data_IF_361722135487
#
_entry.id   IF_361722135487
#
_cell.length_a   1.000
_cell.length_b   1.000
_cell.length_c   1.000
_cell.angle_alpha   90.00
_cell.angle_beta   90.00
_cell.angle_gamma   90.00
#
_symmetry.space_group_name_H-M   'P 1'
#
loop_
_entity.id
_entity.type
_entity.pdbx_description
1 polymer ?
2 non-polymer ?
3 non-polymer ?
4 non-polymer ?
5 non-polymer ?
6 non-polymer ?
7 non-polymer ?
8 water ?
#
# COMPACT_ATOMS: atom_id res chain seq x y z
N UNK A 1 -21.73 -25.13 4.30
CA UNK A 1 -21.81 -24.10 5.36
C UNK A 1 -22.89 -23.08 4.97
N UNK A 2 -23.42 -22.42 5.99
CA UNK A 2 -24.48 -21.41 5.78
C UNK A 2 -23.85 -20.02 5.63
N UNK A 3 -24.23 -19.34 4.58
CA UNK A 3 -23.86 -17.96 4.32
C UNK A 3 -25.09 -17.09 4.22
N UNK A 4 -24.92 -15.81 4.50
CA UNK A 4 -25.99 -14.85 4.52
C UNK A 4 -25.77 -13.75 3.48
N UNK A 5 -26.86 -13.26 2.89
CA UNK A 5 -26.88 -12.11 2.03
C UNK A 5 -27.86 -11.07 2.57
N UNK A 6 -27.40 -9.84 2.74
CA UNK A 6 -28.24 -8.69 2.95
C UNK A 6 -28.34 -7.92 1.64
N UNK A 7 -29.56 -7.85 1.08
CA UNK A 7 -29.77 -7.21 -0.15
C UNK A 7 -30.46 -5.89 0.15
N UNK A 8 -29.78 -4.77 -0.13
CA UNK A 8 -30.29 -3.44 0.16
C UNK A 8 -30.45 -2.68 -1.17
N UNK A 9 -31.51 -3.01 -1.87
CA UNK A 9 -31.89 -2.26 -3.04
C UNK A 9 -32.77 -1.08 -2.68
N UNK A 10 -32.97 -0.21 -3.65
CA UNK A 10 -33.80 0.98 -3.47
C UNK A 10 -35.25 0.57 -3.10
N UNK A 11 -35.83 -0.36 -3.87
CA UNK A 11 -37.19 -0.80 -3.65
C UNK A 11 -37.32 -2.31 -3.38
N UNK A 12 -36.20 -3.05 -3.44
CA UNK A 12 -36.14 -4.46 -3.15
C UNK A 12 -35.17 -4.66 -2.03
N UNK A 13 -35.58 -5.35 -0.98
CA UNK A 13 -34.80 -5.53 0.19
C UNK A 13 -34.94 -6.93 0.69
N UNK A 14 -33.88 -7.52 1.20
CA UNK A 14 -34.02 -8.86 1.69
C UNK A 14 -32.86 -9.33 2.56
N UNK A 15 -33.12 -10.42 3.28
CA UNK A 15 -32.10 -11.19 3.98
C UNK A 15 -32.31 -12.63 3.59
N UNK A 16 -31.22 -13.27 3.13
CA UNK A 16 -31.29 -14.62 2.67
C UNK A 16 -30.20 -15.45 3.34
N UNK A 17 -30.39 -16.74 3.51
CA UNK A 17 -29.35 -17.65 3.79
C UNK A 17 -29.29 -18.73 2.73
N UNK A 18 -28.08 -19.18 2.43
CA UNK A 18 -27.89 -20.23 1.47
C UNK A 18 -26.90 -21.22 2.05
N UNK A 19 -27.10 -22.48 1.77
CA UNK A 19 -26.10 -23.48 2.00
C UNK A 19 -25.19 -23.55 0.77
N UNK A 20 -23.87 -23.45 1.00
CA UNK A 20 -22.91 -23.42 -0.11
C UNK A 20 -21.65 -24.14 0.33
N UNK A 21 -20.88 -24.61 -0.65
CA UNK A 21 -19.69 -25.40 -0.32
C UNK A 21 -18.60 -24.53 0.39
N UNK A 22 -18.55 -23.25 0.02
CA UNK A 22 -17.48 -22.33 0.41
C UNK A 22 -17.89 -20.92 0.01
N UNK A 23 -17.06 -19.95 0.38
CA UNK A 23 -17.45 -18.56 0.14
C UNK A 23 -17.53 -18.23 -1.37
N UNK A 24 -16.66 -18.85 -2.18
CA UNK A 24 -16.70 -18.57 -3.62
C UNK A 24 -18.09 -19.02 -4.17
N UNK A 25 -18.59 -20.17 -3.68
CA UNK A 25 -19.90 -20.66 -4.15
C UNK A 25 -21.04 -19.75 -3.60
N UNK A 26 -20.94 -19.30 -2.37
CA UNK A 26 -21.95 -18.41 -1.83
C UNK A 26 -21.97 -17.11 -2.65
N UNK A 27 -20.76 -16.59 -2.96
CA UNK A 27 -20.67 -15.36 -3.72
C UNK A 27 -21.37 -15.54 -5.09
N UNK A 28 -21.09 -16.65 -5.72
CA UNK A 28 -21.65 -16.95 -7.04
C UNK A 28 -23.18 -16.97 -6.97
N UNK A 29 -23.70 -17.68 -5.96
CA UNK A 29 -25.16 -17.78 -5.81
C UNK A 29 -25.76 -16.39 -5.58
N UNK A 30 -25.15 -15.65 -4.66
CA UNK A 30 -25.74 -14.36 -4.28
C UNK A 30 -25.62 -13.32 -5.36
N UNK A 31 -24.49 -13.29 -6.08
CA UNK A 31 -24.39 -12.38 -7.18
C UNK A 31 -25.44 -12.70 -8.25
N UNK A 32 -25.66 -13.98 -8.54
CA UNK A 32 -26.66 -14.33 -9.53
C UNK A 32 -28.07 -13.96 -9.04
N UNK A 33 -28.32 -14.09 -7.75
CA UNK A 33 -29.67 -13.73 -7.17
C UNK A 33 -29.90 -12.23 -7.36
N UNK A 34 -28.88 -11.41 -7.01
CA UNK A 34 -29.05 -10.00 -7.10
C UNK A 34 -29.19 -9.57 -8.57
N UNK A 35 -28.36 -10.14 -9.46
CA UNK A 35 -28.40 -9.76 -10.85
C UNK A 35 -29.78 -10.09 -11.44
N UNK A 36 -30.37 -11.25 -11.09
CA UNK A 36 -31.68 -11.60 -11.67
C UNK A 36 -32.77 -10.61 -11.20
N UNK A 37 -32.57 -10.01 -10.03
CA UNK A 37 -33.51 -9.01 -9.49
C UNK A 37 -33.17 -7.58 -9.95
N UNK A 38 -32.12 -7.42 -10.75
CA UNK A 38 -31.73 -6.10 -11.25
C UNK A 38 -31.08 -5.22 -10.19
N UNK A 39 -30.48 -5.82 -9.15
CA UNK A 39 -29.89 -5.10 -8.07
C UNK A 39 -28.37 -5.21 -8.21
N UNK A 40 -27.74 -4.06 -8.38
CA UNK A 40 -26.29 -4.02 -8.30
C UNK A 40 -25.88 -2.77 -7.55
N UNK A 41 -24.64 -2.84 -7.07
CA UNK A 41 -24.14 -1.81 -6.21
C UNK A 41 -22.81 -2.20 -5.61
N UNK A 42 -22.54 -1.64 -4.45
CA UNK A 42 -21.37 -1.95 -3.69
C UNK A 42 -21.58 -3.30 -3.00
N UNK A 43 -20.61 -4.19 -3.15
CA UNK A 43 -20.63 -5.52 -2.53
C UNK A 43 -19.69 -5.56 -1.34
N UNK A 44 -20.06 -6.29 -0.29
CA UNK A 44 -19.22 -6.54 0.84
C UNK A 44 -19.19 -8.01 1.20
N UNK A 45 -18.11 -8.47 1.83
CA UNK A 45 -18.04 -9.82 2.39
C UNK A 45 -17.28 -9.74 3.70
N UNK A 46 -17.83 -10.34 4.74
CA UNK A 46 -17.24 -10.45 6.05
C UNK A 46 -17.11 -11.92 6.41
N UNK A 47 -15.88 -12.43 6.37
CA UNK A 47 -15.68 -13.87 6.58
C UNK A 47 -16.05 -14.29 8.00
N UNK A 48 -15.79 -13.46 9.01
CA UNK A 48 -16.05 -13.87 10.36
C UNK A 48 -17.55 -14.14 10.58
N UNK A 49 -18.42 -13.43 9.82
CA UNK A 49 -19.84 -13.58 10.00
C UNK A 49 -20.49 -14.30 8.80
N UNK A 50 -19.69 -14.76 7.83
CA UNK A 50 -20.12 -15.44 6.61
C UNK A 50 -21.24 -14.63 5.92
N UNK A 51 -21.11 -13.29 5.93
CA UNK A 51 -22.14 -12.40 5.44
C UNK A 51 -21.68 -11.53 4.25
N UNK A 52 -22.47 -11.58 3.18
CA UNK A 52 -22.37 -10.73 2.02
C UNK A 52 -23.42 -9.63 2.10
N UNK A 53 -23.10 -8.44 1.59
CA UNK A 53 -24.12 -7.42 1.38
C UNK A 53 -23.95 -6.82 0.00
N UNK A 54 -25.10 -6.34 -0.53
CA UNK A 54 -25.10 -5.56 -1.73
C UNK A 54 -25.99 -4.32 -1.49
N UNK A 55 -25.51 -3.15 -1.81
CA UNK A 55 -26.24 -1.92 -1.52
C UNK A 55 -26.28 -1.06 -2.79
N UNK A 56 -27.50 -0.72 -3.23
CA UNK A 56 -27.69 0.09 -4.40
C UNK A 56 -27.58 1.57 -4.01
N UNK B 1 -6.64 -2.08 -16.68
CA UNK B 1 -7.35 -0.93 -16.06
C UNK B 1 -6.72 -0.67 -14.69
N UNK B 2 -6.90 0.55 -14.19
CA UNK B 2 -6.40 0.91 -12.86
C UNK B 2 -7.47 0.62 -11.82
N UNK B 3 -7.07 -0.08 -10.76
CA UNK B 3 -7.92 -0.35 -9.59
C UNK B 3 -7.27 0.23 -8.33
N UNK B 4 -8.10 0.51 -7.33
CA UNK B 4 -7.67 1.12 -6.09
C UNK B 4 -8.02 0.21 -4.92
N UNK B 5 -7.14 0.17 -3.93
CA UNK B 5 -7.38 -0.46 -2.67
C UNK B 5 -7.28 0.61 -1.56
N UNK B 6 -8.29 0.68 -0.72
CA UNK B 6 -8.24 1.44 0.52
C UNK B 6 -8.07 0.42 1.65
N UNK B 7 -6.96 0.53 2.39
CA UNK B 7 -6.68 -0.33 3.51
C UNK B 7 -6.94 0.47 4.81
N UNK B 8 -7.78 -0.08 5.67
CA UNK B 8 -8.04 0.57 6.94
C UNK B 8 -7.79 -0.46 8.04
N UNK B 9 -6.50 -0.69 8.33
CA UNK B 9 -6.13 -1.53 9.42
C UNK B 9 -5.97 -0.76 10.71
N UNK B 10 -5.76 -1.51 11.79
CA UNK B 10 -5.49 -0.86 13.07
C UNK B 10 -4.12 -0.15 13.08
N UNK B 11 -3.09 -0.75 12.45
CA UNK B 11 -1.69 -0.23 12.43
C UNK B 11 -1.41 0.45 11.09
N UNK B 12 -1.84 -0.21 10.00
CA UNK B 12 -1.50 0.18 8.66
C UNK B 12 -2.76 0.68 7.96
N UNK B 13 -2.69 1.89 7.40
CA UNK B 13 -3.76 2.47 6.61
C UNK B 13 -3.18 2.91 5.28
N UNK B 14 -4.00 3.01 4.27
CA UNK B 14 -3.47 3.55 3.05
C UNK B 14 -4.36 3.42 1.86
N UNK B 15 -3.89 3.98 0.76
CA UNK B 15 -4.55 3.92 -0.55
C UNK B 15 -3.48 3.50 -1.54
N UNK B 16 -3.79 2.53 -2.39
CA UNK B 16 -2.82 1.93 -3.29
C UNK B 16 -3.51 1.74 -4.65
N UNK B 17 -2.81 1.92 -5.75
CA UNK B 17 -3.35 1.68 -7.07
C UNK B 17 -2.44 0.71 -7.79
N UNK B 18 -3.08 -0.12 -8.61
CA UNK B 18 -2.36 -1.10 -9.42
C UNK B 18 -3.13 -1.33 -10.72
N UNK B 19 -2.40 -1.72 -11.78
CA UNK B 19 -3.03 -2.14 -13.04
C UNK B 19 -3.41 -3.61 -12.98
N UNK B 20 -4.58 -3.95 -13.53
CA UNK B 20 -4.92 -5.35 -13.67
C UNK B 20 -5.88 -5.46 -14.84
N UNK B 21 -5.96 -6.63 -15.43
CA UNK B 21 -6.79 -6.79 -16.59
C UNK B 21 -8.30 -6.80 -16.29
N UNK B 22 -8.69 -7.21 -15.07
CA UNK B 22 -10.08 -7.19 -14.69
C UNK B 22 -10.14 -7.19 -13.16
N UNK B 23 -11.38 -7.09 -12.66
CA UNK B 23 -11.60 -6.93 -11.24
C UNK B 23 -11.13 -8.16 -10.46
N UNK B 24 -11.39 -9.36 -10.99
CA UNK B 24 -10.99 -10.58 -10.30
C UNK B 24 -9.46 -10.61 -10.12
N UNK B 25 -8.74 -10.14 -11.12
CA UNK B 25 -7.30 -10.09 -11.01
C UNK B 25 -6.86 -9.07 -9.96
N UNK B 26 -7.47 -7.88 -10.00
CA UNK B 26 -7.17 -6.87 -8.96
C UNK B 26 -7.45 -7.40 -7.55
N UNK B 27 -8.58 -8.13 -7.39
CA UNK B 27 -8.93 -8.67 -6.10
C UNK B 27 -7.80 -9.58 -5.58
N UNK B 28 -7.31 -10.46 -6.47
CA UNK B 28 -6.22 -11.36 -6.10
C UNK B 28 -5.00 -10.57 -5.61
N UNK B 29 -4.56 -9.56 -6.40
CA UNK B 29 -3.33 -8.75 -6.06
C UNK B 29 -3.53 -8.09 -4.68
N UNK B 30 -4.73 -7.55 -4.47
CA UNK B 30 -5.01 -6.76 -3.29
C UNK B 30 -5.18 -7.63 -2.05
N UNK B 31 -5.88 -8.76 -2.19
CA UNK B 31 -5.97 -9.69 -1.06
C UNK B 31 -4.56 -10.16 -0.63
N UNK B 32 -3.70 -10.37 -1.62
CA UNK B 32 -2.32 -10.84 -1.31
C UNK B 32 -1.55 -9.77 -0.57
N UNK B 33 -1.71 -8.50 -0.99
CA UNK B 33 -0.97 -7.39 -0.32
C UNK B 33 -1.49 -7.27 1.13
N UNK B 34 -2.80 -7.29 1.31
CA UNK B 34 -3.37 -7.14 2.64
C UNK B 34 -2.89 -8.28 3.53
N UNK B 35 -2.94 -9.50 3.03
CA UNK B 35 -2.55 -10.66 3.84
C UNK B 35 -1.06 -10.56 4.23
N UNK B 36 -0.20 -10.11 3.32
CA UNK B 36 1.23 -10.02 3.65
C UNK B 36 1.49 -8.95 4.72
N UNK B 37 0.60 -7.96 4.83
CA UNK B 37 0.63 -6.95 5.88
C UNK B 37 -0.13 -7.32 7.15
N UNK B 38 -0.76 -8.49 7.18
CA UNK B 38 -1.52 -8.90 8.34
C UNK B 38 -2.80 -8.11 8.54
N UNK B 39 -3.37 -7.56 7.44
CA UNK B 39 -4.59 -6.79 7.49
C UNK B 39 -5.74 -7.68 6.99
N UNK B 40 -6.70 -7.98 7.89
CA UNK B 40 -7.86 -8.87 7.56
C UNK B 40 -9.05 -8.12 8.10
N UNK B 41 -10.16 -8.24 7.42
CA UNK B 41 -11.34 -7.63 7.87
C UNK B 41 -12.46 -7.77 6.87
N UNK B 42 -13.38 -6.82 6.94
CA UNK B 42 -14.49 -6.79 5.97
C UNK B 42 -13.97 -6.22 4.64
N UNK B 43 -14.26 -6.91 3.54
CA UNK B 43 -13.87 -6.47 2.22
C UNK B 43 -15.07 -5.84 1.50
N UNK B 44 -14.82 -4.81 0.68
CA UNK B 44 -15.81 -4.25 -0.19
C UNK B 44 -15.26 -4.14 -1.61
N UNK B 45 -16.15 -4.07 -2.59
CA UNK B 45 -15.79 -3.75 -3.95
C UNK B 45 -16.91 -2.92 -4.58
N UNK B 46 -16.53 -1.84 -5.21
CA UNK B 46 -17.45 -0.96 -5.91
C UNK B 46 -17.03 -0.90 -7.37
N UNK B 47 -17.76 -1.55 -8.27
CA UNK B 47 -17.34 -1.62 -9.70
C UNK B 47 -17.33 -0.25 -10.36
N UNK B 48 -18.27 0.62 -10.00
CA UNK B 48 -18.37 1.91 -10.67
C UNK B 48 -17.12 2.75 -10.42
N UNK B 49 -16.45 2.54 -9.28
CA UNK B 49 -15.27 3.33 -8.92
C UNK B 49 -14.01 2.48 -8.95
N UNK B 50 -14.10 1.20 -9.35
CA UNK B 50 -12.95 0.30 -9.42
C UNK B 50 -12.18 0.30 -8.10
N UNK B 51 -12.91 0.34 -6.97
CA UNK B 51 -12.31 0.49 -5.65
C UNK B 51 -12.68 -0.66 -4.71
N UNK B 52 -11.66 -1.32 -4.16
CA UNK B 52 -11.75 -2.28 -3.08
C UNK B 52 -11.44 -1.58 -1.77
N UNK B 53 -11.99 -2.08 -0.68
CA UNK B 53 -11.61 -1.64 0.67
C UNK B 53 -11.50 -2.85 1.56
N UNK B 54 -10.58 -2.76 2.53
CA UNK B 54 -10.54 -3.70 3.60
C UNK B 54 -10.46 -2.94 4.91
N UNK B 55 -11.30 -3.34 5.87
CA UNK B 55 -11.41 -2.62 7.09
C UNK B 55 -11.37 -3.57 8.27
N UNK B 56 -10.43 -3.35 9.19
CA UNK B 56 -10.25 -4.19 10.40
C UNK B 56 -11.23 -3.68 11.47
N UNK C 1 3.41 7.04 17.31
CA UNK C 1 3.33 8.18 16.39
C UNK C 1 3.00 7.67 15.00
N UNK C 2 2.34 8.48 14.20
CA UNK C 2 1.98 8.08 12.86
C UNK C 2 3.03 8.59 11.89
N UNK C 3 3.47 7.68 11.06
CA UNK C 3 4.43 7.96 9.96
C UNK C 3 3.78 7.63 8.63
N UNK C 4 4.25 8.27 7.56
CA UNK C 4 3.69 8.12 6.23
C UNK C 4 4.75 7.49 5.32
N UNK C 5 4.32 6.73 4.34
CA UNK C 5 5.10 6.24 3.26
C UNK C 5 4.46 6.65 1.94
N UNK C 6 5.24 7.27 1.06
CA UNK C 6 4.90 7.44 -0.32
C UNK C 6 5.63 6.36 -1.12
N UNK C 7 4.85 5.43 -1.71
CA UNK C 7 5.37 4.30 -2.44
C UNK C 7 5.19 4.65 -3.92
N UNK C 8 6.27 5.09 -4.55
CA UNK C 8 6.23 5.46 -5.95
C UNK C 8 6.90 4.36 -6.79
N UNK C 9 6.18 3.22 -6.94
CA UNK C 9 6.65 2.12 -7.78
C UNK C 9 6.35 2.40 -9.24
N UNK C 10 7.00 1.60 -10.08
CA UNK C 10 6.71 1.68 -11.52
C UNK C 10 5.28 1.18 -11.80
N UNK C 11 4.85 0.05 -11.20
CA UNK C 11 3.52 -0.55 -11.54
C UNK C 11 2.54 -0.38 -10.37
N UNK C 12 3.06 0.04 -9.24
CA UNK C 12 2.33 0.03 -8.05
C UNK C 12 2.60 1.35 -7.30
N UNK C 13 1.54 2.04 -6.91
CA UNK C 13 1.62 3.34 -6.29
C UNK C 13 0.74 3.41 -5.07
N UNK C 14 1.28 4.06 -4.02
CA UNK C 14 0.48 4.16 -2.87
C UNK C 14 0.93 5.20 -1.87
N UNK C 15 0.05 5.50 -0.90
CA UNK C 15 0.36 6.33 0.22
C UNK C 15 -0.18 5.59 1.44
N UNK C 16 0.66 5.35 2.43
CA UNK C 16 0.31 4.57 3.57
C UNK C 16 0.68 5.31 4.84
N UNK C 17 0.01 4.98 5.93
CA UNK C 17 0.44 5.36 7.22
C UNK C 17 0.63 4.12 8.09
N UNK C 18 1.55 4.24 9.07
CA UNK C 18 1.79 3.24 10.05
C UNK C 18 1.95 3.92 11.40
N UNK C 19 1.44 3.26 12.41
CA UNK C 19 1.68 3.62 13.78
C UNK C 19 2.95 2.89 14.24
N UNK C 20 3.91 3.63 14.80
CA UNK C 20 5.16 3.05 15.24
C UNK C 20 5.71 3.89 16.39
N UNK C 21 6.59 3.25 17.17
CA UNK C 21 7.17 3.96 18.35
C UNK C 21 8.12 5.06 17.92
N UNK C 22 8.78 4.86 16.79
CA UNK C 22 9.84 5.79 16.34
C UNK C 22 10.10 5.57 14.87
N UNK C 23 10.94 6.45 14.29
CA UNK C 23 11.16 6.43 12.88
C UNK C 23 11.81 5.11 12.43
N UNK C 24 12.71 4.55 13.25
CA UNK C 24 13.34 3.30 12.92
C UNK C 24 12.35 2.15 12.79
N UNK C 25 11.34 2.15 13.68
CA UNK C 25 10.30 1.15 13.59
C UNK C 25 9.39 1.37 12.37
N UNK C 26 9.07 2.62 12.01
CA UNK C 26 8.29 2.91 10.82
C UNK C 26 9.06 2.47 9.58
N UNK C 27 10.37 2.77 9.57
CA UNK C 27 11.19 2.38 8.44
C UNK C 27 11.18 0.87 8.22
N UNK C 28 11.21 0.13 9.33
CA UNK C 28 11.21 -1.31 9.30
C UNK C 28 9.92 -1.85 8.65
N UNK C 29 8.78 -1.30 9.07
CA UNK C 29 7.46 -1.67 8.52
C UNK C 29 7.44 -1.35 7.03
N UNK C 30 7.85 -0.11 6.69
CA UNK C 30 7.71 0.34 5.31
C UNK C 30 8.64 -0.42 4.36
N UNK C 31 9.87 -0.66 4.80
CA UNK C 31 10.81 -1.42 3.95
C UNK C 31 10.25 -2.82 3.66
N UNK C 32 9.65 -3.44 4.68
CA UNK C 32 9.05 -4.78 4.53
C UNK C 32 7.87 -4.72 3.55
N UNK C 33 7.05 -3.67 3.64
CA UNK C 33 5.89 -3.51 2.74
C UNK C 33 6.37 -3.44 1.29
N UNK C 34 7.36 -2.55 1.09
CA UNK C 34 7.90 -2.32 -0.25
C UNK C 34 8.46 -3.64 -0.78
N UNK C 35 9.25 -4.34 0.06
CA UNK C 35 9.94 -5.59 -0.39
C UNK C 35 8.87 -6.64 -0.75
N UNK C 36 7.77 -6.70 0.00
CA UNK C 36 6.73 -7.74 -0.25
C UNK C 36 6.01 -7.48 -1.58
N UNK C 37 6.00 -6.21 -2.01
CA UNK C 37 5.40 -5.82 -3.26
C UNK C 37 6.40 -5.72 -4.42
N UNK C 38 7.66 -6.11 -4.19
CA UNK C 38 8.67 -6.07 -5.21
C UNK C 38 9.03 -4.66 -5.65
N UNK C 39 8.90 -3.69 -4.75
CA UNK C 39 9.30 -2.31 -5.04
C UNK C 39 10.64 -2.05 -4.36
N UNK C 40 11.66 -1.93 -5.23
CA UNK C 40 13.06 -1.63 -4.89
C UNK C 40 13.38 -0.26 -5.48
N UNK C 41 13.81 0.68 -4.64
CA UNK C 41 14.10 2.02 -5.16
C UNK C 41 14.89 2.88 -4.19
N UNK C 42 14.93 4.20 -4.47
CA UNK C 42 15.65 5.28 -3.70
C UNK C 42 14.79 5.61 -2.47
N UNK C 43 15.36 5.57 -1.24
CA UNK C 43 14.71 5.89 0.04
C UNK C 43 15.08 7.27 0.55
N UNK C 44 14.05 8.02 1.00
CA UNK C 44 14.24 9.29 1.71
C UNK C 44 13.41 9.27 2.99
N UNK C 45 13.80 10.09 3.93
CA UNK C 45 13.02 10.37 5.12
C UNK C 45 12.98 11.87 5.36
N UNK C 46 11.76 12.38 5.67
CA UNK C 46 11.52 13.78 5.95
C UNK C 46 10.90 13.92 7.34
N UNK C 47 11.76 14.29 8.32
CA UNK C 47 11.30 14.28 9.71
C UNK C 47 10.25 15.39 9.91
N UNK C 48 10.31 16.53 9.17
CA UNK C 48 9.30 17.60 9.37
C UNK C 48 7.87 17.11 9.08
N UNK C 49 7.75 16.13 8.19
CA UNK C 49 6.47 15.63 7.81
C UNK C 49 6.28 14.15 8.20
N UNK C 50 7.21 13.56 8.97
CA UNK C 50 7.19 12.14 9.37
C UNK C 50 6.91 11.25 8.15
N UNK C 51 7.56 11.55 7.00
CA UNK C 51 7.24 10.89 5.75
C UNK C 51 8.49 10.25 5.14
N UNK C 52 8.38 8.98 4.84
CA UNK C 52 9.32 8.24 4.01
C UNK C 52 8.86 8.19 2.57
N UNK C 53 9.81 8.11 1.63
CA UNK C 53 9.49 7.87 0.24
C UNK C 53 10.41 6.78 -0.28
N UNK C 54 9.83 5.92 -1.16
CA UNK C 54 10.60 5.01 -1.96
C UNK C 54 10.19 5.21 -3.43
N UNK C 55 11.20 5.40 -4.30
CA UNK C 55 10.99 5.74 -5.71
C UNK C 55 11.76 4.74 -6.55
N UNK C 56 11.00 3.91 -7.28
CA UNK C 56 11.57 2.89 -8.19
C UNK C 56 12.00 3.58 -9.49
N UNK D 1 22.45 25.94 -0.73
CA UNK D 1 22.51 25.38 0.63
C UNK D 1 23.59 24.30 0.71
N UNK D 2 24.02 24.01 1.94
CA UNK D 2 25.01 23.00 2.21
C UNK D 2 24.35 21.64 2.46
N UNK D 3 24.83 20.65 1.72
CA UNK D 3 24.43 19.27 1.88
C UNK D 3 25.61 18.39 2.26
N UNK D 4 25.34 17.28 2.91
CA UNK D 4 26.36 16.41 3.43
C UNK D 4 26.28 15.03 2.85
N UNK D 5 27.41 14.37 2.66
CA UNK D 5 27.51 12.99 2.29
C UNK D 5 28.27 12.25 3.35
N UNK D 6 27.72 11.17 3.88
CA UNK D 6 28.41 10.21 4.69
C UNK D 6 28.76 9.05 3.77
N UNK D 7 30.07 8.86 3.55
CA UNK D 7 30.56 7.85 2.65
C UNK D 7 31.09 6.70 3.50
N UNK D 8 30.30 5.63 3.58
CA UNK D 8 30.67 4.46 4.40
C UNK D 8 31.13 3.33 3.48
N UNK D 9 32.33 3.49 2.90
CA UNK D 9 32.93 2.50 2.04
C UNK D 9 33.68 1.48 2.86
N UNK D 10 34.07 0.39 2.23
CA UNK D 10 34.86 -0.62 2.89
C UNK D 10 36.27 -0.12 3.25
N UNK D 11 36.91 0.62 2.35
CA UNK D 11 38.28 1.09 2.56
C UNK D 11 38.42 2.62 2.44
N UNK D 12 37.39 3.30 1.95
CA UNK D 12 37.34 4.73 1.90
C UNK D 12 36.14 5.14 2.74
N UNK D 13 36.36 5.98 3.76
CA UNK D 13 35.35 6.49 4.58
C UNK D 13 35.45 7.99 4.56
N UNK D 14 34.33 8.67 4.67
CA UNK D 14 34.44 10.06 4.78
C UNK D 14 33.15 10.77 5.08
N UNK D 15 33.30 12.07 5.29
CA UNK D 15 32.18 13.00 5.39
C UNK D 15 32.54 14.19 4.50
N UNK D 16 31.63 14.56 3.60
CA UNK D 16 31.89 15.56 2.62
C UNK D 16 30.71 16.49 2.53
N UNK D 17 30.94 17.78 2.33
CA UNK D 17 29.86 18.69 2.12
C UNK D 17 30.01 19.39 0.79
N UNK D 18 28.87 19.74 0.20
CA UNK D 18 28.86 20.47 -1.04
C UNK D 18 27.78 21.56 -0.92
N UNK D 19 28.07 22.72 -1.48
CA UNK D 19 27.08 23.77 -1.74
C UNK D 19 26.40 23.42 -3.08
N UNK D 20 25.08 23.35 -3.03
CA UNK D 20 24.29 23.05 -4.16
C UNK D 20 22.96 23.77 -4.10
N UNK D 21 22.34 23.89 -5.29
CA UNK D 21 21.08 24.60 -5.42
C UNK D 21 19.93 23.91 -4.67
N UNK D 22 19.97 22.58 -4.68
CA UNK D 22 18.91 21.77 -4.14
C UNK D 22 19.41 20.33 -3.98
N UNK D 23 18.59 19.47 -3.39
CA UNK D 23 19.01 18.12 -3.06
C UNK D 23 19.38 17.32 -4.33
N UNK D 24 18.65 17.51 -5.44
CA UNK D 24 18.98 16.77 -6.68
C UNK D 24 20.40 17.11 -7.11
N UNK D 25 20.75 18.39 -7.01
CA UNK D 25 22.09 18.78 -7.42
C UNK D 25 23.16 18.20 -6.46
N UNK D 26 22.89 18.22 -5.15
CA UNK D 26 23.81 17.60 -4.20
C UNK D 26 23.97 16.10 -4.55
N UNK D 27 22.83 15.41 -4.75
CA UNK D 27 22.86 13.99 -5.07
C UNK D 27 23.77 13.72 -6.28
N UNK D 28 23.62 14.57 -7.30
CA UNK D 28 24.38 14.44 -8.52
C UNK D 28 25.89 14.51 -8.23
N UNK D 29 26.32 15.49 -7.43
CA UNK D 29 27.72 15.62 -7.03
C UNK D 29 28.18 14.39 -6.26
N UNK D 30 27.35 14.00 -5.27
CA UNK D 30 27.75 12.90 -4.39
C UNK D 30 27.80 11.56 -5.10
N UNK D 31 26.85 11.29 -5.98
CA UNK D 31 26.88 10.02 -6.72
C UNK D 31 28.13 10.00 -7.61
N UNK D 32 28.49 11.14 -8.19
CA UNK D 32 29.67 11.20 -9.05
C UNK D 32 30.96 10.94 -8.24
N UNK D 33 31.01 11.44 -7.01
CA UNK D 33 32.14 11.23 -6.11
C UNK D 33 32.24 9.73 -5.81
N UNK D 34 31.10 9.14 -5.40
CA UNK D 34 31.11 7.72 -5.05
C UNK D 34 31.54 6.88 -6.26
N UNK D 35 31.04 7.21 -7.45
CA UNK D 35 31.39 6.43 -8.62
C UNK D 35 32.89 6.55 -8.93
N UNK D 36 33.42 7.76 -8.81
CA UNK D 36 34.84 7.97 -9.12
C UNK D 36 35.74 7.18 -8.18
N UNK D 37 35.25 6.98 -6.94
CA UNK D 37 35.99 6.27 -5.91
C UNK D 37 35.70 4.77 -5.89
N UNK D 38 34.85 4.28 -6.77
CA UNK D 38 34.54 2.88 -6.81
C UNK D 38 33.68 2.39 -5.65
N UNK D 39 32.93 3.29 -5.02
CA UNK D 39 32.03 2.99 -3.84
C UNK D 39 30.61 2.79 -4.37
N UNK D 40 30.20 1.51 -4.37
CA UNK D 40 28.87 1.11 -4.84
C UNK D 40 28.10 0.64 -3.60
N UNK D 41 26.97 1.24 -3.30
CA UNK D 41 26.25 0.84 -2.08
C UNK D 41 24.82 1.32 -2.04
N UNK D 42 24.24 1.20 -0.84
CA UNK D 42 22.82 1.55 -0.54
C UNK D 42 22.79 3.05 -0.23
N UNK D 43 21.90 3.80 -0.90
CA UNK D 43 21.77 5.27 -0.67
C UNK D 43 20.56 5.55 0.21
N UNK D 44 20.69 6.54 1.03
CA UNK D 44 19.57 7.13 1.69
C UNK D 44 19.74 8.64 1.79
N UNK D 45 18.65 9.34 2.03
CA UNK D 45 18.63 10.79 2.18
C UNK D 45 17.76 11.16 3.38
N UNK D 46 18.29 11.98 4.25
CA UNK D 46 17.58 12.52 5.43
C UNK D 46 17.46 14.04 5.28
N UNK D 47 16.25 14.51 4.99
CA UNK D 47 16.09 15.92 4.70
C UNK D 47 16.40 16.83 5.91
N UNK D 48 16.09 16.38 7.12
CA UNK D 48 16.21 17.26 8.27
C UNK D 48 17.66 17.70 8.48
N UNK D 49 18.59 16.80 8.15
CA UNK D 49 20.00 17.07 8.27
C UNK D 49 20.68 17.30 6.92
N UNK D 50 19.91 17.33 5.84
CA UNK D 50 20.43 17.54 4.48
C UNK D 50 21.56 16.55 4.15
N UNK D 51 21.42 15.29 4.63
CA UNK D 51 22.50 14.34 4.58
C UNK D 51 22.13 13.09 3.79
N UNK D 52 22.94 12.81 2.76
CA UNK D 52 22.95 11.55 2.04
C UNK D 52 23.91 10.61 2.73
N UNK D 53 23.59 9.30 2.73
CA UNK D 53 24.50 8.29 3.15
C UNK D 53 24.60 7.22 2.04
N UNK D 54 25.83 6.75 1.78
CA UNK D 54 26.04 5.60 0.96
C UNK D 54 26.82 4.58 1.77
N UNK D 55 26.27 3.34 1.82
CA UNK D 55 26.85 2.27 2.62
C UNK D 55 27.19 1.12 1.72
N UNK D 56 28.49 0.81 1.67
CA UNK D 56 28.99 -0.30 0.85
C UNK D 56 28.79 -1.62 1.61
#
# INVERSE_FOLDING_TARGET
>A
MTYKLILNGKTLKGEFTAEAHDAAHAEYIFRALAKAQGVDGEWTYDDATKTFTVTE
>B
MTYKLILNGKTLKGEFTAEAHDAAHAEYIFRALAKAQGVDGEWTYDDATKTFTVTE
>C
MTYKLILNGKTLKGEFTAEAHDAAHAEYIFRALAKAQGVDGEWTYDDATKTFTVTE
>D
MTYKLILNGKTLKGEFTAEAHDAAHAEYIFRALAKAQGVDGEWTYDDATKTFTVTE
#
